data_IF_121772123118
#
_entry.id   IF_121772123118
#
_cell.length_a   1.000
_cell.length_b   1.000
_cell.length_c   1.000
_cell.angle_alpha   90.00
_cell.angle_beta   90.00
_cell.angle_gamma   90.00
#
_symmetry.space_group_name_H-M   'P 1'
#
loop_
_entity.id
_entity.type
_entity.pdbx_description
1 polymer ?
#
# COMPACT_ATOMS: atom_id res chain seq x y z
N UNK A 1 -7.28 -30.00 -11.82
CA UNK A 1 -6.36 -28.69 -11.98
C UNK A 1 -6.34 -27.42 -10.75
N UNK A 2 -4.92 -28.00 -10.62
CA UNK A 2 -5.14 -26.84 -8.98
C UNK A 2 -4.01 -25.45 -9.54
N UNK A 3 -4.63 -24.31 -9.58
CA UNK A 3 -4.14 -23.42 -10.16
C UNK A 3 -3.14 -22.77 -8.73
N UNK A 4 -2.35 -21.79 -9.54
CA UNK A 4 -1.63 -20.84 -7.94
C UNK A 4 -1.85 -20.29 -7.36
N UNK A 5 -3.23 -19.96 -8.07
CA UNK A 5 -4.17 -19.08 -7.65
C UNK A 5 -5.58 -19.55 -6.60
N UNK A 6 -5.53 -19.82 -5.33
CA UNK A 6 -7.04 -20.64 -4.86
C UNK A 6 -7.86 -19.18 -5.46
N UNK A 7 -7.87 -18.61 -5.40
CA UNK A 7 -8.42 -17.21 -6.01
C UNK A 7 -9.87 -17.42 -7.41
N UNK A 8 -10.97 -17.17 -6.61
CA UNK A 8 -11.75 -17.19 -7.62
C UNK A 8 -12.11 -15.96 -8.53
N UNK A 9 -11.92 -15.45 -9.64
CA UNK A 9 -11.61 -14.23 -10.43
C UNK A 9 -12.45 -14.51 -10.88
N UNK A 10 -13.64 -12.88 -11.20
CA UNK A 10 -15.19 -12.75 -11.98
C UNK A 10 -13.99 -12.73 -13.41
N UNK A 11 -13.98 -13.78 -14.33
CA UNK A 11 -13.55 -13.02 -15.85
C UNK A 11 -14.36 -12.13 -16.14
N UNK A 12 -16.05 -12.44 -16.22
CA UNK A 12 -16.66 -11.85 -16.95
C UNK A 12 -16.60 -10.37 -16.31
N UNK A 13 -16.29 -9.92 -14.79
CA UNK A 13 -16.09 -8.34 -14.40
C UNK A 13 -14.88 -8.00 -15.14
N UNK A 14 -13.50 -8.81 -15.18
CA UNK A 14 -12.24 -8.16 -15.36
C UNK A 14 -11.98 -8.20 -17.22
N UNK A 15 -12.64 -8.80 -17.63
CA UNK A 15 -13.49 -8.52 -19.46
C UNK A 15 -13.58 -7.11 -19.43
N UNK A 16 -14.80 -6.67 -18.75
CA UNK A 16 -15.56 -5.29 -18.55
C UNK A 16 -14.73 -4.17 -18.28
N UNK A 17 -14.20 -4.48 -17.56
CA UNK A 17 -13.46 -3.50 -16.62
C UNK A 17 -12.21 -3.04 -17.67
N UNK A 18 -11.91 -4.14 -18.84
CA UNK A 18 -10.13 -4.84 -19.61
C UNK A 18 -11.05 -3.62 -20.53
N UNK A 19 -12.26 -3.67 -20.86
CA UNK A 19 -13.12 -2.71 -22.26
C UNK A 19 -13.03 -1.07 -22.09
N UNK A 20 -13.98 -1.40 -20.51
CA UNK A 20 -13.35 -0.28 -19.88
C UNK A 20 -12.65 0.82 -19.77
N UNK A 21 -11.23 0.82 -19.74
CA UNK A 21 -10.00 0.70 -19.97
C UNK A 21 -9.95 1.41 -21.35
N UNK A 22 -10.08 0.79 -22.48
CA UNK A 22 -10.15 1.20 -23.85
C UNK A 22 -10.86 2.03 -24.15
N UNK A 23 -12.29 2.46 -23.66
CA UNK A 23 -13.22 3.20 -23.88
C UNK A 23 -12.91 4.31 -22.90
N UNK A 24 -12.38 4.64 -21.92
CA UNK A 24 -11.79 5.63 -21.02
C UNK A 24 -10.65 6.31 -21.59
N UNK A 25 -9.83 5.50 -22.51
CA UNK A 25 -8.12 5.64 -22.81
C UNK A 25 -8.18 5.56 -24.30
N UNK A 26 -8.76 6.52 -25.48
CA UNK A 26 -8.66 5.43 -26.65
C UNK A 26 -7.39 5.41 -27.45
N UNK A 27 -6.91 6.72 -27.00
CA UNK A 27 -5.11 6.21 -27.23
C UNK A 27 -4.50 6.11 -26.86
N UNK A 28 -4.47 5.03 -25.82
CA UNK A 28 -3.87 4.51 -25.36
C UNK A 28 -3.22 3.68 -26.29
N UNK A 29 -1.12 3.30 -26.16
CA UNK A 29 0.06 2.54 -26.32
C UNK A 29 -0.73 1.58 -25.67
N UNK A 30 -0.08 0.28 -26.85
CA UNK A 30 -0.17 -1.54 -26.46
C UNK A 30 0.54 -1.46 -25.20
N UNK A 31 1.60 -0.81 -24.57
CA UNK A 31 2.26 -0.92 -23.94
C UNK A 31 1.79 -0.10 -22.36
N UNK A 32 1.13 0.73 -22.06
CA UNK A 32 0.59 1.28 -21.13
C UNK A 32 -0.62 0.29 -21.24
N UNK A 33 -1.34 -0.18 -22.13
CA UNK A 33 -2.42 -1.15 -22.18
C UNK A 33 -2.30 -2.92 -21.69
N UNK A 34 -1.44 -3.33 -21.87
CA UNK A 34 -1.03 -4.05 -21.27
C UNK A 34 -0.12 -3.76 -19.55
N UNK A 35 0.15 -3.25 -19.92
CA UNK A 35 1.01 -2.57 -17.79
C UNK A 35 -0.64 -2.62 -17.08
N UNK A 36 -1.55 -1.69 -17.96
CA UNK A 36 -2.74 -1.51 -17.01
C UNK A 36 -3.54 -3.25 -16.50
N UNK A 37 -3.61 -3.96 -17.61
CA UNK A 37 -4.74 -5.06 -17.56
C UNK A 37 -3.96 -5.77 -16.38
N UNK A 38 -1.91 -5.99 -15.90
CA UNK A 38 -1.41 -6.41 -15.60
C UNK A 38 -1.82 -5.65 -13.88
N UNK A 39 -1.63 -4.66 -13.63
CA UNK A 39 -2.31 -3.99 -12.71
C UNK A 39 -3.24 -4.17 -12.62
N UNK A 40 -4.58 -4.09 -12.97
CA UNK A 40 -5.53 -4.40 -12.62
C UNK A 40 -5.96 -6.23 -12.37
N UNK A 41 -5.00 -7.11 -13.20
CA UNK A 41 -5.24 -8.57 -12.35
C UNK A 41 -4.78 -8.72 -11.08
N UNK A 42 -3.75 -7.90 -10.62
CA UNK A 42 -2.80 -8.13 -9.25
C UNK A 42 -4.08 -7.38 -8.20
N UNK A 43 -4.80 -6.40 -8.88
CA UNK A 43 -6.16 -5.31 -7.95
C UNK A 43 -7.01 -6.48 -7.78
N UNK A 44 -7.46 -7.15 -8.88
CA UNK A 44 -8.06 -8.19 -8.47
C UNK A 44 -8.06 -9.74 -7.68
N UNK A 45 -6.55 -10.13 -7.74
CA UNK A 45 -6.17 -10.69 -7.03
C UNK A 45 -6.21 -10.17 -5.53
N UNK A 46 -5.24 -9.25 -5.61
CA UNK A 46 -5.66 -8.53 -4.05
C UNK A 46 -6.95 -8.39 -3.49
N UNK A 47 -8.47 -8.38 -4.42
CA UNK A 47 -9.44 -7.90 -3.58
C UNK A 47 -10.04 -9.63 -3.48
N UNK A 48 -10.29 -10.26 -4.82
CA UNK A 48 -10.37 -11.49 -3.99
C UNK A 48 -10.05 -12.27 -3.37
N UNK A 49 -8.76 -12.60 -2.77
CA UNK A 49 -8.06 -13.12 -2.31
C UNK A 49 -7.92 -12.88 -0.49
N UNK A 50 -8.77 -11.93 -0.47
CA UNK A 50 -8.95 -11.13 1.34
C UNK A 50 -10.04 -12.58 2.22
N UNK A 51 -10.48 -13.32 1.55
CA UNK A 51 -11.83 -13.77 2.28
C UNK A 51 -10.57 -15.42 2.41
N UNK A 52 -9.64 -15.43 1.65
CA UNK A 52 -8.88 -16.97 1.77
C UNK A 52 -7.10 -17.14 2.20
N UNK A 53 -6.68 -15.80 2.32
CA UNK A 53 -5.04 -15.97 2.68
C UNK A 53 -4.97 -13.71 3.06
N UNK A 54 -3.88 -13.87 3.93
CA UNK A 54 -3.42 -12.72 4.56
C UNK A 54 -2.79 -11.91 3.08
N UNK A 55 -3.21 -11.34 2.35
CA UNK A 55 -2.67 -10.75 0.73
C UNK A 55 -1.45 -10.33 0.69
N UNK A 56 -0.22 -10.61 1.20
CA UNK A 56 0.97 -9.75 1.77
C UNK A 56 1.53 -9.76 -0.09
N UNK A 57 1.83 -10.58 -0.54
CA UNK A 57 2.16 -11.22 -2.19
C UNK A 57 1.29 -10.04 -2.84
N UNK A 58 -0.32 -10.35 -2.66
CA UNK A 58 -0.39 -9.67 -3.90
C UNK A 58 -0.98 -7.74 -3.35
N UNK A 59 -0.45 -7.87 -1.93
CA UNK A 59 -0.24 -6.43 -2.08
C UNK A 59 0.98 -5.73 -2.43
N UNK A 60 1.77 -6.26 -2.26
CA UNK A 60 3.20 -5.84 -2.48
C UNK A 60 3.42 -5.88 -4.29
N UNK A 61 2.71 -7.27 -5.49
CA UNK A 61 2.68 -6.61 -6.70
C UNK A 61 1.61 -5.39 -6.96
N UNK A 62 0.66 -5.59 -6.18
CA UNK A 62 -0.20 -4.38 -6.26
C UNK A 62 0.63 -2.80 -6.59
N UNK A 63 1.04 -2.48 -5.24
CA UNK A 63 2.21 -1.71 -4.96
C UNK A 63 3.01 -1.43 -5.86
N UNK A 64 3.57 -2.67 -7.06
CA UNK A 64 4.84 -2.34 -7.70
C UNK A 64 3.94 -1.72 -8.77
N UNK A 65 2.30 -2.22 -8.98
CA UNK A 65 1.92 -2.07 -10.34
C UNK A 65 1.23 -0.67 -10.57
N UNK A 66 1.23 -0.33 -8.96
CA UNK A 66 0.56 1.09 -8.79
C UNK A 66 1.63 2.10 -9.33
N UNK A 67 2.79 1.56 -8.54
CA UNK A 67 4.20 2.43 -9.19
C UNK A 67 4.77 2.25 -10.08
N UNK A 68 4.80 1.33 -10.92
CA UNK A 68 5.56 1.10 -11.58
C UNK A 68 4.57 1.67 -13.25
N UNK A 69 3.93 0.66 -13.28
CA UNK A 69 2.21 0.44 -14.78
C UNK A 69 1.54 1.91 -14.31
N UNK A 70 0.12 1.86 -13.25
CA UNK A 70 -0.32 3.18 -13.05
C UNK A 70 -0.23 4.44 -13.34
N UNK A 71 0.96 4.60 -12.32
CA UNK A 71 1.19 6.13 -12.34
C UNK A 71 1.89 6.46 -13.66
N UNK A 72 3.21 5.59 -14.03
CA UNK A 72 3.34 6.28 -15.66
C UNK A 72 2.67 6.53 -16.69
N UNK A 73 1.60 5.32 -16.95
CA UNK A 73 0.78 4.89 -17.75
C UNK A 73 -0.60 6.55 -17.74
N UNK A 74 -0.38 6.67 -16.68
CA UNK A 74 -1.63 7.92 -16.55
C UNK A 74 -0.26 9.13 -16.47
N UNK A 75 0.65 9.20 -16.79
CA UNK A 75 1.63 10.27 -17.01
C UNK A 75 1.70 10.52 -18.21
N UNK A 76 1.85 9.50 -18.80
CA UNK A 76 2.20 9.63 -20.75
C UNK A 76 0.39 9.46 -21.44
N UNK A 77 -0.18 9.10 -20.68
CA UNK A 77 -1.49 9.37 -21.33
C UNK A 77 -2.03 10.73 -20.66
N UNK A 78 -1.75 12.06 -20.71
CA UNK A 78 -1.82 13.30 -20.05
C UNK A 78 -1.71 13.71 -18.86
N UNK A 79 -1.64 13.11 -17.89
CA UNK A 79 -1.43 14.28 -16.74
C UNK A 79 0.63 14.59 -16.34
N UNK A 80 1.47 14.25 -17.11
CA UNK A 80 2.53 14.95 -17.42
C UNK A 80 2.65 16.33 -17.52
N UNK A 81 1.58 16.42 -18.61
CA UNK A 81 2.07 18.04 -19.26
C UNK A 81 1.78 19.05 -17.74
N UNK A 82 0.92 18.55 -16.67
CA UNK A 82 0.50 19.63 -15.26
C UNK A 82 1.84 19.55 -14.08
N UNK A 83 2.37 18.58 -14.77
CA UNK A 83 3.44 18.19 -13.53
C UNK A 83 4.77 19.57 -13.39
N UNK A 84 5.61 20.17 -12.73
CA UNK A 84 6.69 20.21 -12.41
C UNK A 84 8.04 19.25 -13.41
N UNK A 85 8.97 20.09 -14.07
CA UNK A 85 9.68 19.62 -14.93
C UNK A 85 10.42 18.29 -14.50
N UNK A 86 11.07 18.34 -13.28
CA UNK A 86 11.75 17.50 -13.07
C UNK A 86 10.84 16.50 -12.54
N UNK A 87 9.65 15.92 -12.25
CA UNK A 87 8.93 15.18 -12.18
C UNK A 87 7.97 14.26 -13.35
N UNK A 88 8.63 15.15 -14.54
CA UNK A 88 8.18 14.39 -15.52
C UNK A 88 8.81 13.30 -16.19
N UNK A 89 8.13 12.25 -17.03
CA UNK A 89 8.94 11.29 -17.20
C UNK A 89 9.85 11.77 -18.30
N UNK A 90 10.39 11.32 -18.38
CA UNK A 90 12.19 11.52 -19.05
C UNK A 90 12.61 10.90 -20.46
N UNK A 91 12.08 9.92 -20.52
CA UNK A 91 12.51 8.69 -21.56
C UNK A 91 10.78 8.81 -22.12
N UNK A 92 10.95 8.24 -23.98
CA UNK A 92 9.17 7.80 -24.38
C UNK A 92 9.40 6.43 -23.74
N UNK A 93 7.83 6.71 -23.49
CA UNK A 93 6.93 5.21 -22.90
C UNK A 93 7.46 4.28 -23.82
N UNK A 94 7.49 3.72 -24.84
CA UNK A 94 8.10 2.26 -25.46
C UNK A 94 9.02 2.34 -24.55
N UNK A 95 10.21 2.77 -24.49
CA UNK A 95 11.65 3.05 -23.99
C UNK A 95 11.56 2.65 -22.44
N UNK A 96 10.54 3.23 -21.50
CA UNK A 96 10.34 3.11 -20.23
C UNK A 96 9.52 1.86 -20.20
N UNK A 97 8.44 1.62 -20.04
CA UNK A 97 7.76 -0.19 -20.86
C UNK A 97 8.53 -0.80 -21.06
N UNK A 98 9.68 -1.03 -22.06
CA UNK A 98 9.86 -2.16 -22.41
C UNK A 98 10.98 -2.84 -21.12
N UNK A 99 11.69 -1.47 -20.70
CA UNK A 99 12.40 -2.09 -18.78
C UNK A 99 11.72 -2.50 -17.87
N UNK A 100 10.45 -1.69 -17.75
CA UNK A 100 9.37 -2.10 -16.56
C UNK A 100 8.54 -2.86 -16.42
N UNK A 101 7.88 -3.40 -17.98
CA UNK A 101 7.31 -4.02 -18.06
C UNK A 101 7.98 -5.94 -17.71
N UNK A 102 8.81 -6.13 -18.01
CA UNK A 102 9.78 -7.56 -17.74
C UNK A 102 10.10 -7.58 -16.25
N UNK A 103 10.40 -6.00 -16.11
CA UNK A 103 11.35 -6.24 -14.15
C UNK A 103 10.09 -6.09 -13.23
N UNK A 104 8.63 -5.97 -13.22
CA UNK A 104 7.60 -5.90 -12.90
C UNK A 104 7.31 -7.33 -12.66
N UNK A 105 6.41 -8.01 -14.00
CA UNK A 105 6.29 -9.37 -14.40
C UNK A 105 7.15 -10.32 -13.44
N UNK A 106 9.16 -9.99 -13.57
CA UNK A 106 9.95 -10.75 -12.61
C UNK A 106 9.40 -10.79 -11.60
N UNK A 107 9.49 -9.67 -11.08
CA UNK A 107 9.23 -9.04 -9.31
C UNK A 107 7.75 -10.05 -8.89
N UNK A 108 6.86 -10.02 -9.67
CA UNK A 108 5.90 -10.59 -9.13
C UNK A 108 5.99 -11.80 -9.34
N UNK A 109 6.66 -12.91 -10.26
CA UNK A 109 7.05 -13.86 -10.52
C UNK A 109 7.88 -14.64 -9.04
N UNK A 110 9.06 -13.82 -8.94
CA UNK A 110 9.34 -14.16 -7.83
C UNK A 110 8.89 -14.03 -6.49
N UNK A 111 7.99 -13.20 -6.13
CA UNK A 111 7.06 -13.47 -4.80
C UNK A 111 6.57 -14.85 -5.15
N UNK A 112 6.13 -15.07 -6.35
CA UNK A 112 5.45 -16.44 -6.24
C UNK A 112 5.91 -18.04 -6.59
N UNK A 113 8.12 -17.56 -6.61
CA UNK A 113 8.54 -18.85 -6.94
C UNK A 113 8.48 -20.23 -6.21
N UNK A 114 8.82 -19.46 -4.82
CA UNK A 114 8.46 -20.34 -3.79
C UNK A 114 6.99 -20.41 -2.82
N UNK A 115 5.87 -20.20 -3.42
CA UNK A 115 5.02 -20.04 -2.73
C UNK A 115 4.45 -21.35 -2.46
N UNK A 116 4.52 -22.52 -3.07
CA UNK A 116 3.83 -23.80 -3.11
C UNK A 116 2.72 -23.84 -2.87
N UNK A 117 2.28 -23.78 -2.32
CA UNK A 117 0.03 -23.37 -2.41
C UNK A 117 -0.05 -22.11 -1.53
N UNK A 118 0.49 -21.37 -1.28
CA UNK A 118 0.46 -20.58 -0.79
C UNK A 118 0.30 -20.59 0.93
N UNK A 119 1.39 -21.58 1.02
CA UNK A 119 1.42 -22.13 2.78
C UNK A 119 2.00 -21.28 3.75
N UNK A 120 1.62 -21.09 4.47
CA UNK A 120 1.88 -19.90 5.59
C UNK A 120 0.94 -18.35 5.51
N UNK A 121 0.13 -18.18 4.29
CA UNK A 121 -0.51 -17.87 3.94
C UNK A 121 -1.72 -17.70 4.58
N UNK A 122 -2.39 -18.79 4.02
CA UNK A 122 -3.98 -19.35 4.53
C UNK A 122 -3.64 -19.82 5.83
N UNK A 123 -4.66 -18.88 6.75
CA UNK A 123 -4.79 -19.00 8.12
C UNK A 123 -5.14 -20.24 8.29
N UNK A 124 -4.64 -21.46 9.39
CA UNK A 124 -5.80 -22.34 9.79
C UNK A 124 -5.95 -21.76 10.70
N UNK A 125 -7.38 -21.10 10.80
CA UNK A 125 -8.91 -20.12 11.81
C UNK A 125 -8.72 -21.30 12.80
N UNK A 126 -9.08 -22.67 12.80
CA UNK A 126 -9.12 -23.40 13.86
C UNK A 126 -8.02 -23.57 14.38
N UNK A 127 -7.20 -23.71 14.09
CA UNK A 127 -5.89 -23.96 14.90
C UNK A 127 -5.58 -22.87 15.62
N UNK A 128 -5.93 -21.83 14.73
CA UNK A 128 -5.65 -20.19 15.78
C UNK A 128 -5.99 -20.18 16.69
N UNK A 129 -7.72 -20.45 16.65
CA UNK A 129 -8.78 -20.28 17.46
C UNK A 129 -8.44 -21.06 18.90
N UNK A 130 -8.23 -22.52 18.64
CA UNK A 130 -7.85 -23.51 19.74
C UNK A 130 -6.72 -23.14 20.42
N UNK A 131 -5.70 -22.25 19.54
CA UNK A 131 -4.48 -21.84 20.52
C UNK A 131 -4.58 -20.69 20.94
N UNK A 132 -5.41 -19.86 20.70
CA UNK A 132 -6.05 -18.31 21.38
C UNK A 132 -6.63 -18.64 22.67
N UNK A 133 -7.44 -19.97 22.51
CA UNK A 133 -7.78 -20.18 23.79
C UNK A 133 -7.05 -20.81 25.04
N UNK A 134 -6.14 -21.90 24.35
CA UNK A 134 -5.13 -22.41 25.28
C UNK A 134 -4.65 -21.58 26.24
N UNK A 135 -4.02 -20.37 25.21
CA UNK A 135 -3.34 -19.14 25.77
C UNK A 135 -3.85 -17.93 25.86
N UNK A 136 -4.59 -17.69 26.23
CA UNK A 136 -6.33 -16.38 26.16
C UNK A 136 -5.63 -14.84 26.02
N UNK A 137 -4.00 -15.11 27.57
CA UNK A 137 -2.93 -13.52 27.77
C UNK A 137 -2.41 -13.55 26.62
N UNK A 138 -2.08 -14.33 25.29
CA UNK A 138 -0.83 -14.03 24.68
C UNK A 138 -1.12 -13.14 23.65
N UNK A 139 -2.29 -12.54 23.38
CA UNK A 139 -2.63 -11.25 22.71
C UNK A 139 -2.87 -10.06 23.34
N UNK A 140 -2.97 -10.31 24.49
CA UNK A 140 -2.87 -8.76 25.42
C UNK A 140 -1.30 -8.92 25.93
N UNK A 141 -0.56 -9.93 25.94
CA UNK A 141 0.79 -9.39 25.82
C UNK A 141 1.29 -8.89 24.81
N UNK A 142 0.87 -9.45 23.90
CA UNK A 142 1.65 -8.65 22.47
C UNK A 142 1.30 -7.33 22.36
N UNK A 143 0.00 -7.19 22.67
CA UNK A 143 -0.34 -5.41 22.56
C UNK A 143 0.72 -4.81 23.87
N UNK A 144 0.43 -5.00 24.59
CA UNK A 144 1.22 -4.82 25.86
C UNK A 144 2.78 -4.48 25.75
N UNK A 145 3.16 -5.50 24.68
CA UNK A 145 4.64 -5.32 24.08
C UNK A 145 5.13 -4.40 23.66
N UNK A 146 3.54 -4.40 22.39
CA UNK A 146 3.66 -3.64 21.34
C UNK A 146 3.89 -2.35 21.27
N UNK A 147 2.95 -1.76 22.64
CA UNK A 147 2.53 -0.35 23.16
C UNK A 147 4.16 -0.17 23.14
N UNK A 148 4.35 -0.49 24.86
CA UNK A 148 5.87 -0.74 25.38
C UNK A 148 7.04 -0.57 24.61
N UNK A 149 7.35 -1.35 23.70
CA UNK A 149 8.47 -0.91 22.49
C UNK A 149 8.33 0.34 21.39
N UNK A 150 6.65 0.54 21.77
CA UNK A 150 6.67 1.79 21.13
C UNK A 150 7.14 3.11 21.06
N UNK A 151 6.97 3.10 23.10
CA UNK A 151 7.24 3.94 23.98
C UNK A 151 9.03 4.09 24.39
N UNK A 152 9.03 2.70 24.66
CA UNK A 152 10.87 2.38 24.66
C UNK A 152 11.78 2.83 23.28
N UNK A 153 10.74 2.77 21.86
CA UNK A 153 11.93 3.40 20.89
C UNK A 153 12.18 4.63 20.87
N UNK A 154 11.68 5.43 21.33
CA UNK A 154 11.79 7.14 21.85
C UNK A 154 12.67 7.52 22.09
N UNK A 155 13.49 6.62 23.38
CA UNK A 155 14.59 6.93 24.49
C UNK A 155 16.12 6.41 23.21
N UNK A 156 16.16 6.00 22.16
CA UNK A 156 17.15 5.70 21.48
C UNK A 156 17.51 6.53 20.21
N UNK A 157 18.74 6.26 19.40
CA UNK A 157 18.70 6.85 18.01
C UNK A 157 18.61 6.01 16.89
N UNK A 158 18.28 6.40 16.19
CA UNK A 158 17.10 5.99 14.18
C UNK A 158 17.13 4.82 14.15
N UNK A 159 18.31 4.12 14.22
CA UNK A 159 18.58 2.83 13.95
C UNK A 159 18.18 1.62 15.13
N UNK A 160 18.16 2.17 16.20
CA UNK A 160 17.89 1.19 17.39
C UNK A 160 15.81 1.78 17.71
N UNK A 161 15.63 2.48 17.05
CA UNK A 161 13.95 3.05 17.23
C UNK A 161 13.45 2.31 16.02
N UNK A 162 14.02 1.81 15.03
CA UNK A 162 13.26 0.98 13.90
C UNK A 162 13.48 -0.43 14.54
N UNK A 163 13.78 -0.95 15.26
CA UNK A 163 13.99 -1.88 15.71
C UNK A 163 12.86 -2.04 16.64
N UNK A 164 12.91 -1.36 17.66
CA UNK A 164 11.37 -0.91 18.78
C UNK A 164 10.45 -0.57 17.82
N UNK A 165 10.24 -0.57 16.70
CA UNK A 165 9.12 0.30 15.75
C UNK A 165 8.47 -1.35 15.32
N UNK A 166 9.59 -2.00 14.53
CA UNK A 166 8.86 -3.92 14.41
C UNK A 166 8.69 -4.19 15.61
N UNK A 167 9.34 -4.38 16.70
CA UNK A 167 8.03 -5.03 18.01
C UNK A 167 7.31 -4.42 18.30
N UNK A 168 7.07 -2.91 18.05
CA UNK A 168 5.72 -2.29 18.77
C UNK A 168 4.84 -2.70 17.14
N UNK A 169 4.81 -3.28 16.28
CA UNK A 169 3.88 -3.65 15.52
C UNK A 169 3.57 -5.22 16.04
N UNK A 170 4.06 -5.66 16.54
CA UNK A 170 3.20 -7.03 17.34
C UNK A 170 1.93 -6.31 18.40
N UNK A 171 1.76 -5.54 18.93
CA UNK A 171 0.15 -4.67 18.75
C UNK A 171 -0.53 -5.20 17.88
N UNK A 172 -0.38 -5.08 16.49
CA UNK A 172 -1.26 -5.99 15.55
C UNK A 172 -1.42 -7.57 15.59
N UNK A 173 -0.69 -7.79 15.62
CA UNK A 173 -0.73 -9.12 15.65
C UNK A 173 -1.04 -9.81 17.03
N UNK A 174 -1.37 -9.18 18.01
CA UNK A 174 -2.51 -9.22 19.09
C UNK A 174 -3.77 -9.17 18.91
N UNK A 175 -3.91 -7.79 17.91
CA UNK A 175 -5.18 -7.31 17.43
C UNK A 175 -6.19 -8.70 17.04
N UNK A 176 -4.77 -9.41 15.85
CA UNK A 176 -5.48 -10.53 15.04
C UNK A 176 -5.54 -11.76 15.59
N UNK A 177 -5.09 -11.82 16.45
CA UNK A 177 -5.61 -13.04 17.49
C UNK A 177 -6.41 -12.81 18.13
N UNK A 178 -6.98 -11.83 18.43
CA UNK A 178 -8.65 -11.46 19.78
C UNK A 178 -9.44 -11.61 17.98
N UNK A 179 -9.26 -11.40 16.86
CA UNK A 179 -10.34 -11.19 16.02
C UNK A 179 -10.47 -12.97 15.49
N UNK A 180 -9.29 -13.95 15.32
CA UNK A 180 -9.43 -15.08 14.28
C UNK A 180 -9.69 -16.08 15.75
N UNK A 181 -9.10 -15.59 16.83
CA UNK A 181 -9.13 -16.78 17.99
C UNK A 181 -10.15 -16.99 19.03
N UNK A 182 -11.03 -15.35 18.98
CA UNK A 182 -12.62 -15.48 19.71
C UNK A 182 -13.62 -15.81 19.39
N UNK A 183 -14.44 -16.10 20.16
CA UNK A 183 -16.19 -16.39 20.00
C UNK A 183 -16.87 -14.94 19.70
N UNK A 184 -16.52 -14.49 20.38
CA UNK A 184 -16.90 -12.84 19.98
C UNK A 184 -16.10 -11.80 20.05
N UNK A 185 -15.82 -10.75 19.00
CA UNK A 185 -14.86 -9.75 18.36
C UNK A 185 -14.80 -8.41 19.98
N UNK A 186 -13.33 -8.92 20.48
CA UNK A 186 -13.40 -7.46 21.65
C UNK A 186 -13.05 -6.63 20.74
N UNK A 187 -13.93 -5.60 20.97
CA UNK A 187 -13.93 -4.57 20.34
C UNK A 187 -13.16 -3.14 21.04
N UNK A 188 -12.80 -3.24 22.14
CA UNK A 188 -12.03 -2.55 23.23
C UNK A 188 -10.31 -2.44 22.58
N UNK A 189 -9.78 -3.51 22.58
CA UNK A 189 -8.37 -3.62 22.92
C UNK A 189 -8.49 -3.23 20.73
N UNK A 190 -9.21 -3.44 19.92
CA UNK A 190 -9.14 -2.65 18.51
C UNK A 190 -9.12 -1.56 18.57
N UNK A 191 -9.91 -1.14 19.54
CA UNK A 191 -10.29 0.75 19.26
C UNK A 191 -9.17 1.41 19.71
N UNK A 192 -8.30 0.85 20.66
CA UNK A 192 -7.14 1.61 21.54
C UNK A 192 -6.07 1.08 20.73
N UNK A 193 -5.85 0.10 19.71
CA UNK A 193 -4.40 -0.28 19.03
C UNK A 193 -4.87 0.70 17.55
N UNK A 194 -6.33 0.84 17.09
CA UNK A 194 -6.31 1.36 15.78
C UNK A 194 -6.63 2.74 15.91
N UNK A 195 -7.09 3.37 17.19
CA UNK A 195 -6.49 4.91 17.33
C UNK A 195 -5.62 5.49 17.64
N UNK A 196 -4.98 4.57 18.15
CA UNK A 196 -3.20 4.72 18.67
C UNK A 196 -2.27 4.58 17.36
N UNK A 197 -2.51 3.96 16.05
CA UNK A 197 -2.00 4.42 14.60
C UNK A 197 -3.10 5.56 13.89
N UNK A 198 -3.70 5.79 14.35
CA UNK A 198 -4.84 6.96 13.60
C UNK A 198 -3.66 8.22 14.15
N UNK A 199 -3.76 8.14 15.59
CA UNK A 199 -3.37 9.15 16.53
C UNK A 199 -1.41 9.49 16.20
N UNK A 200 -0.96 8.94 15.87
CA UNK A 200 0.24 8.65 15.29
C UNK A 200 0.44 8.98 14.13
N UNK A 201 -0.44 8.69 13.03
CA UNK A 201 -0.54 9.23 11.23
C UNK A 201 -0.86 10.86 11.40
N UNK A 202 -1.44 11.42 12.49
CA UNK A 202 -2.01 12.54 12.55
C UNK A 202 -0.83 13.70 13.06
N UNK A 203 -0.03 12.70 14.07
CA UNK A 203 0.88 13.56 14.51
C UNK A 203 2.15 13.52 13.67
N UNK A 204 2.36 12.32 12.98
CA UNK A 204 3.80 12.57 12.34
C UNK A 204 3.27 13.34 10.42
N UNK A 205 2.08 13.48 10.36
CA UNK A 205 1.34 13.30 9.15
C UNK A 205 2.27 12.35 7.70
N UNK A 206 1.93 11.37 8.76
CA UNK A 206 2.34 10.07 7.74
C UNK A 206 1.41 8.89 7.86
N UNK A 207 0.76 9.07 7.21
CA UNK A 207 -0.35 7.62 6.66
C UNK A 207 -0.19 6.72 6.21
N UNK A 208 1.67 6.39 5.75
CA UNK A 208 0.96 5.25 4.87
C UNK A 208 1.33 3.53 5.84
N UNK A 209 1.78 4.16 6.94
CA UNK A 209 1.54 2.92 8.35
C UNK A 209 -0.05 2.47 8.54
N UNK A 210 -0.78 3.15 8.53
CA UNK A 210 -2.08 3.39 8.78
C UNK A 210 -3.11 2.65 7.60
N UNK A 211 -2.98 3.25 6.26
CA UNK A 211 -3.01 2.68 5.43
C UNK A 211 -2.88 0.96 5.17
N UNK A 212 -1.54 1.22 5.37
CA UNK A 212 -1.28 -1.00 5.32
C UNK A 212 -2.23 -1.52 6.73
N UNK A 213 -1.79 -1.21 7.42
CA UNK A 213 -2.64 -1.89 8.84
C UNK A 213 -3.93 -1.92 8.94
N UNK A 214 -4.69 -0.98 8.30
CA UNK A 214 -6.15 -1.48 7.71
C UNK A 214 -6.29 -1.95 6.68
N UNK A 215 -5.75 -2.17 5.09
CA UNK A 215 -5.62 -3.14 4.65
C UNK A 215 -5.89 -4.87 5.18
N UNK A 216 -4.81 -4.50 6.13
CA UNK A 216 -3.88 -6.31 6.74
C UNK A 216 -5.37 -6.69 7.83
N UNK A 217 -6.07 -5.71 8.15
CA UNK A 217 -7.30 -5.69 8.97
C UNK A 217 -8.29 -6.17 8.28
N UNK A 218 -8.73 -5.41 7.50
CA UNK A 218 -9.91 -5.52 6.61
C UNK A 218 -9.51 -7.00 6.09
N UNK A 219 -8.36 -7.77 5.49
CA UNK A 219 -8.00 -9.08 5.22
C UNK A 219 -8.18 -9.81 5.99
N UNK A 220 -8.01 -9.56 7.75
CA UNK A 220 -8.31 -10.58 8.90
C UNK A 220 -9.67 -10.52 8.60
N UNK A 221 -10.34 -9.61 8.96
CA UNK A 221 -11.77 -9.17 9.56
C UNK A 221 -12.67 -10.33 8.58
N UNK A 222 -11.98 -10.27 7.17
CA UNK A 222 -12.45 -11.39 5.99
C UNK A 222 -12.46 -12.62 5.98
N UNK A 223 -11.38 -12.83 6.43
CA UNK A 223 -10.96 -14.41 6.69
C UNK A 223 -11.94 -15.06 7.54
N UNK A 224 -11.84 -14.18 8.93
CA UNK A 224 -13.11 -14.74 9.66
C UNK A 224 -14.74 -14.57 9.62
N UNK A 225 -14.71 -13.66 8.74
CA UNK A 225 -16.04 -13.50 8.96
C UNK A 225 -16.88 -13.76 7.16
N UNK A 226 -15.89 -13.84 6.84
CA UNK A 226 -16.46 -14.16 4.94
C UNK A 226 -16.83 -13.43 4.48
N UNK A 227 -17.47 -12.18 4.04
CA UNK A 227 -18.21 -11.12 3.78
C UNK A 227 -18.42 -11.76 2.07
N UNK A 228 -19.63 -11.13 2.08
CA UNK A 228 -19.88 -11.37 0.43
C UNK A 228 -19.40 -10.57 -0.28
N UNK A 229 -19.48 -10.92 -1.82
CA UNK A 229 -18.89 -9.48 -2.65
C UNK A 229 -19.14 -8.23 -2.62
N UNK A 230 -20.19 -7.98 -2.44
CA UNK A 230 -21.20 -6.49 -1.85
C UNK A 230 -20.70 -6.01 -1.11
N UNK A 231 -20.47 -6.33 0.07
CA UNK A 231 -19.79 -5.94 1.96
C UNK A 231 -18.50 -5.56 1.41
N UNK A 232 -17.76 -6.31 0.35
CA UNK A 232 -16.25 -5.89 0.11
C UNK A 232 -16.19 -5.14 -0.60
N UNK A 233 -17.25 -4.79 -1.91
CA UNK A 233 -17.16 -3.38 -2.70
C UNK A 233 -17.52 -2.07 -2.03
N UNK A 234 -18.24 -2.40 -1.01
CA UNK A 234 -18.74 -0.86 -0.23
C UNK A 234 -17.64 -0.82 -0.04
N UNK A 235 -16.93 -2.09 1.30
CA UNK A 235 -15.56 -1.61 1.98
C UNK A 235 -14.44 -0.98 1.05
N UNK A 236 -14.08 -1.30 -0.40
CA UNK A 236 -13.44 -0.99 -0.98
C UNK A 236 -13.80 0.18 -1.37
N UNK A 237 -15.20 0.77 -1.82
CA UNK A 237 -14.97 2.11 -1.99
C UNK A 237 -15.05 3.21 -1.10
N UNK A 238 -15.68 2.50 0.04
CA UNK A 238 -15.06 3.71 1.23
C UNK A 238 -13.75 3.95 1.66
N UNK A 239 -12.86 2.66 1.54
CA UNK A 239 -11.39 2.69 1.58
C UNK A 239 -10.42 3.64 0.75
N UNK A 240 -11.33 3.66 -0.59
CA UNK A 240 -10.84 4.13 -1.31
C UNK A 240 -10.94 5.89 -0.94
N UNK A 241 -12.45 6.18 -0.91
CA UNK A 241 -12.86 7.74 -1.11
C UNK A 241 -12.01 8.42 0.56
N UNK A 242 -11.28 7.59 1.37
CA UNK A 242 -11.03 7.60 2.72
C UNK A 242 -9.44 7.62 2.32
N UNK A 243 -8.57 7.43 1.64
CA UNK A 243 -7.23 7.38 1.11
C UNK A 243 -7.40 8.37 0.34
N UNK A 244 -8.47 8.94 -0.75
CA UNK A 244 -8.35 9.87 -1.63
C UNK A 244 -9.01 11.42 -0.73
N UNK A 245 -9.39 11.41 0.04
CA UNK A 245 -9.57 12.63 1.57
C UNK A 245 -7.83 12.31 1.68
N UNK A 246 -7.18 11.55 2.65
CA UNK A 246 -6.29 11.54 3.28
C UNK A 246 -5.33 12.37 2.32
N UNK A 247 -5.20 11.85 0.86
CA UNK A 247 -3.90 12.02 0.08
C UNK A 247 -3.86 13.73 -0.04
N UNK A 248 -5.30 13.99 -0.50
CA UNK A 248 -5.42 15.91 -0.78
C UNK A 248 -5.38 16.38 0.39
N UNK A 249 -5.37 16.35 1.52
CA UNK A 249 -4.97 17.11 2.73
C UNK A 249 -3.77 16.64 3.05
N UNK A 250 -3.28 15.37 3.06
CA UNK A 250 -1.62 15.67 2.87
C UNK A 250 -0.64 16.69 3.18
N UNK A 251 -0.65 17.29 2.01
CA UNK A 251 -0.13 18.36 1.49
C UNK A 251 -0.05 19.52 2.53
N UNK A 252 -1.48 20.63 2.59
CA UNK A 252 -1.81 21.32 3.29
C UNK A 252 -1.75 20.84 4.94
N UNK A 253 -1.89 20.24 5.21
CA UNK A 253 -2.19 19.37 6.38
C UNK A 253 -0.28 19.66 7.42
N UNK A 254 0.28 19.00 6.28
CA UNK A 254 1.71 19.06 6.84
C UNK A 254 2.32 20.28 6.75
N UNK A 255 1.85 21.59 6.09
CA UNK A 255 2.37 22.16 6.08
C UNK A 255 1.57 23.63 6.77
N UNK A 256 0.60 23.20 7.82
CA UNK A 256 0.65 23.58 8.54
C UNK A 256 0.65 23.16 10.18
N UNK A 257 0.97 21.61 10.49
CA UNK A 257 1.66 21.48 11.40
C UNK A 257 2.96 22.04 11.21
N UNK A 258 3.93 22.05 10.32
CA UNK A 258 5.30 22.34 9.70
C UNK A 258 4.84 23.97 10.41
N UNK A 259 4.22 24.60 10.12
CA UNK A 259 3.61 26.15 10.55
C UNK A 259 3.87 26.29 11.74
N UNK A 260 3.43 25.33 13.22
CA UNK A 260 3.12 25.18 14.10
C UNK A 260 1.99 25.25 14.81
N UNK A 261 1.31 24.56 14.44
CA UNK A 261 -0.10 23.79 14.67
C UNK A 261 0.04 22.33 15.20
N UNK A 262 -0.65 22.53 16.13
CA UNK A 262 -0.65 21.01 16.54
C UNK A 262 -1.16 20.21 15.65
N UNK A 263 -0.50 18.90 15.55
CA UNK A 263 -0.85 17.38 14.83
C UNK A 263 -2.16 16.38 15.25
N UNK A 264 -3.08 17.24 15.57
CA UNK A 264 -4.03 16.78 15.85
C UNK A 264 -5.55 16.57 14.73
N UNK A 265 -6.45 16.18 15.54
CA UNK A 265 -8.09 15.81 14.82
C UNK A 265 -8.62 17.27 14.52
N UNK A 266 -7.89 18.14 15.10
CA UNK A 266 -8.71 19.61 14.93
C UNK A 266 -8.38 20.22 13.74
N UNK A 267 -7.12 19.98 13.50
CA UNK A 267 -6.00 21.11 12.57
C UNK A 267 -6.80 20.00 11.60
N UNK A 268 -6.89 18.74 11.45
CA UNK A 268 -7.03 17.62 10.18
C UNK A 268 -8.43 18.39 9.63
N UNK A 269 -9.42 18.42 10.22
CA UNK A 269 -10.71 18.72 10.01
C UNK A 269 -11.11 20.12 9.90
N UNK A 270 -10.17 21.53 10.48
CA UNK A 270 -10.03 22.39 9.77
C UNK A 270 -9.70 22.64 8.45
N UNK A 271 -8.54 21.91 7.94
CA UNK A 271 -7.87 21.51 6.51
C UNK A 271 -8.82 21.32 5.36
N UNK A 272 -9.54 19.82 5.92
CA UNK A 272 -10.54 19.03 4.98
C UNK A 272 -11.59 20.35 4.74
N UNK A 273 -12.43 21.03 5.75
CA UNK A 273 -12.83 22.23 5.46
C UNK A 273 -12.85 23.00 3.89
N UNK A 274 -11.57 23.60 4.53
CA UNK A 274 -11.05 24.53 3.69
C UNK A 274 -10.16 23.76 2.46
N UNK A 275 -10.21 23.40 2.42
CA UNK A 275 -9.75 22.38 1.11
C UNK A 275 -10.72 22.02 0.66
N UNK A 276 -12.36 21.43 0.68
CA UNK A 276 -13.40 21.43 -0.12
C UNK A 276 -13.77 22.75 -0.55
N UNK A 277 -14.07 23.80 0.33
CA UNK A 277 -13.90 25.50 -0.41
C UNK A 277 -13.38 26.11 -1.60
N UNK A 278 -12.09 25.57 -1.50
CA UNK A 278 -11.12 26.35 -1.77
C UNK A 278 -10.41 25.64 -3.72
N UNK A 279 -10.62 24.35 -3.99
CA UNK A 279 -10.64 23.38 -5.16
C UNK A 279 -11.54 22.37 -4.76
N UNK A 280 -12.18 21.96 -5.96
CA UNK A 280 -13.07 21.02 -6.28
C UNK A 280 -12.42 19.74 -5.98
N UNK A 281 -12.16 18.93 -5.46
CA UNK A 281 -11.52 17.71 -5.29
C UNK A 281 -11.08 16.77 -6.71
N UNK A 282 -12.12 16.99 -7.89
CA UNK A 282 -11.66 16.66 -9.21
C UNK A 282 -10.93 17.20 -10.03
N UNK A 283 -10.21 18.33 -9.51
CA UNK A 283 -9.64 19.18 -10.38
C UNK A 283 -8.21 18.08 -11.31
N UNK A 284 -8.34 18.87 -12.71
CA UNK A 284 -6.92 18.18 -13.22
C UNK A 284 -5.64 17.78 -12.75
N UNK A 285 -5.15 19.34 -12.18
CA UNK A 285 -3.91 19.66 -11.61
C UNK A 285 -3.79 18.93 -10.46
N UNK A 286 -5.16 18.59 -9.77
CA UNK A 286 -5.19 17.81 -7.96
C UNK A 286 -4.85 16.25 -8.43
N UNK A 287 -5.59 16.19 -9.51
CA UNK A 287 -4.84 14.44 -10.13
C UNK A 287 -3.66 14.51 -10.52
N UNK A 288 -3.13 15.40 -10.81
CA UNK A 288 -1.40 15.05 -11.67
C UNK A 288 -0.98 15.25 -9.89
N UNK A 289 -1.11 16.27 -9.33
CA UNK A 289 -0.50 16.37 -8.39
C UNK A 289 -0.22 15.05 -7.42
N UNK A 290 -1.20 14.45 -7.49
CA UNK A 290 -1.55 12.87 -6.74
C UNK A 290 -0.91 12.07 -7.39
N UNK A 291 -0.81 11.93 -9.27
CA UNK A 291 -0.19 11.27 -10.02
C UNK A 291 1.53 10.74 -9.44
N UNK A 292 1.54 12.01 -9.13
CA UNK A 292 3.82 12.21 -9.51
C UNK A 292 3.90 11.34 -7.87
N UNK A 293 2.73 10.98 -6.98
CA UNK A 293 3.06 10.67 -5.86
C UNK A 293 3.23 9.31 -5.89
N UNK A 294 2.52 8.77 -6.77
CA UNK A 294 2.12 7.08 -7.05
C UNK A 294 2.88 6.96 -8.26
N UNK A 295 3.61 7.80 -8.97
CA UNK A 295 4.39 7.64 -9.98
C UNK A 295 5.82 7.59 -9.28
N UNK A 296 6.21 6.07 -9.47
CA UNK A 296 7.79 6.03 -9.05
C UNK A 296 8.90 5.84 -10.43
N UNK A 297 8.22 5.51 -11.59
CA UNK A 297 8.55 5.40 -12.57
C UNK A 297 9.05 7.09 -13.45
N UNK A 298 8.88 8.13 -12.92
CA UNK A 298 9.59 9.08 -12.95
C UNK A 298 11.10 8.92 -12.40
N UNK A 299 11.42 8.47 -11.81
CA UNK A 299 12.69 8.01 -10.90
C UNK A 299 13.56 7.58 -11.86
N UNK A 300 12.95 6.43 -12.49
CA UNK A 300 13.46 5.46 -12.89
C UNK A 300 13.94 5.93 -14.46
N UNK A 301 12.92 6.62 -15.18
CA UNK A 301 13.22 7.79 -16.51
C UNK A 301 14.24 8.37 -16.44
N UNK A 302 14.14 9.18 -15.12
CA UNK A 302 15.58 9.92 -14.73
C UNK A 302 17.18 9.38 -14.83
N UNK A 303 16.91 7.89 -14.02
CA UNK A 303 18.13 7.26 -14.13
C UNK A 303 18.58 6.94 -15.93
N UNK A 304 17.50 6.34 -16.74
CA UNK A 304 17.73 6.02 -17.43
C UNK A 304 18.06 7.09 -18.46
N UNK A 305 17.94 8.27 -18.13
CA UNK A 305 18.04 9.42 -19.27
C UNK A 305 19.46 10.21 -18.71
N UNK A 306 19.91 9.76 -17.64
CA UNK A 306 21.38 10.04 -16.75
C UNK A 306 22.48 8.88 -17.26
N UNK A 307 21.96 8.04 -16.77
CA UNK A 307 23.31 7.04 -16.38
C UNK A 307 22.60 6.05 -18.18
N UNK A 308 23.92 5.89 -18.70
CA UNK A 308 25.04 5.90 -18.52
C UNK A 308 25.54 7.13 -19.27
N UNK A 309 24.88 7.41 -20.21
CA UNK A 309 25.18 8.98 -20.73
C UNK A 309 25.70 10.24 -19.96
N UNK A 310 25.46 10.47 -18.74
CA UNK A 310 25.57 11.66 -18.23
C UNK A 310 26.67 11.49 -17.33
N UNK A 311 26.78 9.66 -16.12
CA UNK A 311 27.28 9.36 -15.59
C UNK A 311 27.60 7.80 -16.05
N UNK A 312 28.47 7.31 -15.85
CA UNK A 312 28.99 5.64 -15.79
C UNK A 312 28.31 5.17 -14.78
N UNK A 313 28.18 3.87 -15.12
CA UNK A 313 27.69 2.78 -13.84
C UNK A 313 28.05 2.58 -12.70
N UNK A 314 27.15 2.58 -11.92
CA UNK A 314 28.56 2.70 -10.38
C UNK A 314 29.03 1.12 -10.22
N UNK A 315 28.70 0.29 -11.12
CA UNK A 315 29.12 -1.21 -10.67
C UNK A 315 28.88 -2.01 -9.39
N UNK A 316 27.55 -1.51 -8.66
CA UNK A 316 27.36 -2.06 -7.46
C UNK A 316 28.30 -1.19 -6.16
N UNK A 317 29.07 -0.37 -6.49
CA UNK A 317 29.96 0.70 -5.35
C UNK A 317 28.85 1.19 -4.60
N UNK A 318 27.86 1.56 -4.39
CA UNK A 318 26.92 2.14 -3.50
C UNK A 318 26.24 0.81 -2.30
N UNK A 319 26.03 -0.40 -3.69
CA UNK A 319 25.45 -1.46 -2.80
C UNK A 319 26.32 -2.07 -1.59
N UNK A 320 27.72 -2.20 -2.28
CA UNK A 320 29.11 -2.44 -1.28
C UNK A 320 28.93 -1.76 0.00
N UNK A 321 29.28 -0.63 -0.33
CA UNK A 321 28.63 0.78 1.01
C UNK A 321 27.83 0.42 1.76
N UNK A 322 26.93 0.14 1.32
CA UNK A 322 25.59 -0.10 2.40
C UNK A 322 25.52 -0.94 3.02
N UNK A 323 25.77 -2.61 2.27
CA UNK A 323 26.48 -3.63 2.89
C UNK A 323 27.77 -3.84 4.48
N UNK A 324 28.53 -2.94 4.10
CA UNK A 324 29.04 -2.31 4.91
C UNK A 324 29.12 -1.13 6.36
N UNK A 325 27.86 -0.39 5.55
CA UNK A 325 27.24 -0.09 6.88
C UNK A 325 26.25 -0.50 7.72
N UNK A 326 26.31 -1.82 7.39
CA UNK A 326 25.19 -2.50 7.63
C UNK A 326 25.97 -3.72 8.53
N UNK A 327 26.75 -4.14 8.99
CA UNK A 327 28.10 -4.68 9.10
C UNK A 327 28.85 -4.12 10.32
N UNK A 328 29.15 -2.77 10.09
CA UNK A 328 30.42 -2.07 10.89
C UNK A 328 29.35 -1.41 11.76
#
# INVERSE_FOLDING_TARGET
>A
MYTLFKVNINWGAYAICAIMILLLFPSLSWYSYFALLIAMHQFFLLFFSMNSVIPIRYLLGSFMCLQMFVGPALAYNGLDQYQYFLYRMKVPEAEYFSYALPAVILFILGLHINAKKLDGEVPDVKRIAEYAQQHPKLAYWLIGIGFGSSLVGNFFGSELSFVFYLIGSAKFIGAFLLILGGTRLKIGPLIIIFSSIILSSLSAGMFHDLLTWLIMLGAVICIRYKPDTTIKLIALFAFIIMVVVIQQVKSTYRAATGRGQEGDFETFSTVVEQQNESKGFFDFQNLASNNVRINQGFIITNIMFTVPDKVPYANGAELIQLLEAAFL
#
